data_IF_354401773250
#
_entry.id   IF_354401773250
#
_cell.length_a   1.000
_cell.length_b   1.000
_cell.length_c   1.000
_cell.angle_alpha   90.00
_cell.angle_beta   90.00
_cell.angle_gamma   90.00
#
_symmetry.space_group_name_H-M   'P 1'
#
loop_
_entity.id
_entity.type
_entity.pdbx_description
1 polymer ?
#
# COMPACT_ATOMS: atom_id res chain seq x y z
N UNK A 1 5.67 -17.17 19.83
CA UNK A 1 4.28 -17.04 19.02
C UNK A 1 4.52 -17.17 17.54
N UNK A 2 3.94 -17.97 16.73
CA UNK A 2 3.97 -18.20 15.52
C UNK A 2 3.43 -16.96 14.99
N UNK A 3 4.32 -17.07 13.52
CA UNK A 3 4.16 -16.01 12.23
C UNK A 3 3.12 -16.77 11.32
N UNK A 4 2.30 -15.99 11.35
CA UNK A 4 1.24 -16.21 10.29
C UNK A 4 0.76 -15.98 8.83
N UNK A 5 1.06 -16.20 7.67
CA UNK A 5 0.96 -15.52 6.59
C UNK A 5 -0.44 -15.88 6.13
N UNK A 6 -1.40 -14.38 5.83
CA UNK A 6 -2.80 -14.46 5.43
C UNK A 6 -2.58 -13.54 3.91
N UNK A 7 -3.41 -14.67 3.30
CA UNK A 7 -3.28 -14.21 1.92
C UNK A 7 -4.51 -13.72 1.50
N UNK A 8 -5.07 -12.50 0.87
CA UNK A 8 -6.32 -12.04 0.73
C UNK A 8 -6.51 -11.03 0.47
N UNK A 9 -7.72 -10.29 0.17
CA UNK A 9 -8.16 -9.14 -0.68
C UNK A 9 -8.48 -7.68 0.23
N UNK A 10 -7.84 -6.91 0.16
CA UNK A 10 -8.71 -5.71 0.91
C UNK A 10 -9.61 -5.36 0.81
N UNK A 11 -10.51 -5.39 2.13
CA UNK A 11 -11.55 -5.26 1.60
C UNK A 11 -12.04 -3.85 2.43
N UNK A 12 -10.96 -3.27 3.11
CA UNK A 12 -11.12 -1.62 3.65
C UNK A 12 -9.67 -0.98 3.90
N UNK A 13 -9.58 0.21 3.33
CA UNK A 13 -8.51 0.78 4.06
C UNK A 13 -8.77 2.21 4.88
N UNK A 14 -7.92 2.70 5.96
CA UNK A 14 -8.52 3.90 6.78
C UNK A 14 -7.25 4.27 7.85
N UNK A 15 -7.43 5.34 7.72
CA UNK A 15 -6.23 6.08 8.89
C UNK A 15 -6.83 6.75 10.06
N UNK A 16 -6.04 6.05 11.19
CA UNK A 16 -6.12 6.97 12.25
C UNK A 16 -5.49 7.54 12.92
N UNK A 17 -5.16 9.17 13.14
CA UNK A 17 -4.32 9.86 13.77
C UNK A 17 -3.84 8.92 15.07
N UNK A 18 -2.65 9.31 15.76
CA UNK A 18 -2.60 8.95 16.85
C UNK A 18 -1.75 10.32 17.12
N UNK A 19 -1.17 10.25 18.76
CA UNK A 19 0.11 11.50 18.95
C UNK A 19 1.17 11.84 18.11
N UNK A 20 1.65 10.65 17.40
CA UNK A 20 2.73 10.22 16.53
C UNK A 20 2.62 10.99 15.24
N UNK A 21 1.46 10.87 14.76
CA UNK A 21 1.44 11.20 13.43
C UNK A 21 -0.01 10.08 12.90
N UNK A 22 0.31 9.92 11.77
CA UNK A 22 -1.15 8.95 11.00
C UNK A 22 -0.42 7.76 10.52
N UNK A 23 -1.51 6.86 10.95
CA UNK A 23 -1.63 5.08 11.08
C UNK A 23 -2.33 4.95 9.90
N UNK A 24 -1.99 4.03 9.18
CA UNK A 24 -2.58 3.71 8.19
C UNK A 24 -2.94 2.22 8.21
N UNK A 25 -4.20 1.48 7.86
CA UNK A 25 -4.45 0.60 8.73
C UNK A 25 -5.15 -0.03 7.62
N UNK A 26 -5.36 -1.84 7.38
CA UNK A 26 -6.05 -2.20 6.05
C UNK A 26 -7.04 -3.66 6.79
N UNK A 27 -8.44 -3.78 5.99
CA UNK A 27 -8.87 -5.10 6.81
C UNK A 27 -8.61 -5.94 5.44
N UNK A 28 -8.27 -6.84 5.86
CA UNK A 28 -7.45 -8.53 4.68
C UNK A 28 -9.06 -9.49 4.47
N UNK A 29 -9.89 -9.79 3.87
CA UNK A 29 -10.60 -10.58 3.90
C UNK A 29 -9.74 -12.03 2.77
N UNK A 30 -9.88 -12.90 3.85
CA UNK A 30 -9.19 -14.18 3.62
C UNK A 30 -10.21 -15.10 3.88
N UNK A 31 -10.41 -16.36 2.86
CA UNK A 31 -11.35 -17.12 2.99
C UNK A 31 -12.46 -17.23 3.96
N UNK A 32 -13.22 -15.80 3.78
CA UNK A 32 -14.67 -15.39 4.45
C UNK A 32 -13.92 -15.11 6.36
N UNK A 33 -12.78 -15.00 6.44
CA UNK A 33 -12.54 -14.21 7.75
C UNK A 33 -11.64 -12.97 7.78
N UNK A 34 -11.81 -11.80 8.51
CA UNK A 34 -11.61 -10.57 8.10
C UNK A 34 -10.47 -10.42 9.06
N UNK A 35 -9.45 -9.85 8.68
CA UNK A 35 -8.00 -9.68 9.31
C UNK A 35 -7.38 -8.15 9.24
N UNK A 36 -7.71 -7.57 10.28
CA UNK A 36 -6.83 -6.29 10.29
C UNK A 36 -5.46 -5.86 10.86
N UNK A 37 -4.99 -5.13 9.75
CA UNK A 37 -3.58 -5.14 10.51
C UNK A 37 -3.01 -3.48 9.76
N UNK A 38 -1.80 -2.84 10.45
CA UNK A 38 -1.17 -1.60 9.87
C UNK A 38 -0.75 -1.95 8.38
N UNK A 39 -0.87 -1.23 7.33
CA UNK A 39 -0.29 -1.16 6.62
C UNK A 39 0.82 -1.59 6.14
N UNK A 40 1.50 -2.38 5.83
CA UNK A 40 3.29 -2.57 5.88
C UNK A 40 3.80 -1.13 4.78
N UNK A 41 5.02 -0.51 5.29
CA UNK A 41 5.59 0.04 3.85
C UNK A 41 5.90 -0.67 2.61
N UNK A 42 5.99 -1.49 2.53
CA UNK A 42 6.15 -2.11 1.55
C UNK A 42 4.59 -2.01 0.39
N UNK A 43 4.01 -2.37 1.16
CA UNK A 43 2.27 -2.37 0.66
C UNK A 43 1.88 -1.26 0.13
N UNK A 44 2.37 0.25 1.15
CA UNK A 44 2.24 1.54 1.27
C UNK A 44 2.52 1.97 -0.22
N UNK A 45 3.50 1.69 -0.67
CA UNK A 45 4.48 2.18 -1.77
C UNK A 45 4.24 1.68 -3.08
N UNK A 46 3.20 0.34 -2.88
CA UNK A 46 2.54 -0.29 -3.86
C UNK A 46 1.62 0.44 -4.40
N UNK A 47 1.01 1.15 -3.48
CA UNK A 47 -0.32 1.63 -3.29
C UNK A 47 -0.12 3.05 -4.55
N UNK A 48 -1.35 3.08 -5.99
CA UNK A 48 -0.74 3.93 -6.51
C UNK A 48 -1.90 5.63 -5.47
N UNK A 49 -1.35 6.73 -5.99
CA UNK A 49 -2.08 8.00 -5.15
C UNK A 49 -3.32 8.13 -5.84
N UNK A 50 -3.87 8.20 -4.86
CA UNK A 50 -5.23 8.98 -5.54
C UNK A 50 -5.15 10.44 -5.57
N UNK A 51 -4.76 11.23 -6.87
CA UNK A 51 -5.31 12.25 -6.96
C UNK A 51 -6.11 13.08 -6.22
N UNK A 52 -7.48 12.67 -6.54
CA UNK A 52 -8.99 13.36 -5.65
C UNK A 52 -8.68 13.19 -4.06
N UNK A 53 -7.87 12.28 -3.53
CA UNK A 53 -8.02 12.39 -2.09
C UNK A 53 -6.61 13.01 -1.17
N UNK A 54 -5.55 12.46 -2.34
CA UNK A 54 -4.36 13.06 -1.75
C UNK A 54 -3.78 11.82 -0.70
N UNK A 55 -4.05 11.09 -0.93
CA UNK A 55 -3.88 9.81 0.17
C UNK A 55 -3.16 8.56 -0.72
N UNK A 56 -2.25 8.30 0.10
CA UNK A 56 -1.49 6.71 -0.53
C UNK A 56 -2.15 5.78 -0.11
N UNK A 57 -3.60 5.10 -0.40
CA UNK A 57 -4.04 4.08 0.50
C UNK A 57 -5.68 3.35 -0.09
N UNK A 58 -5.68 3.64 -1.62
CA UNK A 58 -7.20 2.66 -1.96
C UNK A 58 -6.77 1.76 -2.45
N UNK A 59 -6.48 0.80 -1.72
CA UNK A 59 -6.10 -0.55 -1.89
C UNK A 59 -7.01 -1.49 -2.28
N UNK A 60 -8.22 -1.00 -1.93
CA UNK A 60 -9.26 -1.66 -1.49
C UNK A 60 -9.33 -2.57 -3.23
N UNK A 61 -9.99 -4.01 -2.82
CA UNK A 61 -9.91 -4.60 -4.06
C UNK A 61 -8.50 -5.45 -4.13
N UNK A 62 -7.24 -4.90 -3.99
CA UNK A 62 -6.05 -5.47 -4.06
C UNK A 62 -5.84 -5.99 -3.48
N UNK A 63 -4.85 -7.75 -3.75
CA UNK A 63 -4.45 -8.87 -3.29
C UNK A 63 -3.25 -8.66 -2.46
N UNK A 64 -3.04 -8.89 -1.63
CA UNK A 64 -1.88 -9.01 -0.63
C UNK A 64 -1.81 -10.26 -0.03
N UNK A 65 -0.34 -10.56 0.33
CA UNK A 65 0.16 -11.43 1.26
C UNK A 65 0.91 -10.84 2.30
N UNK A 66 0.10 -10.79 3.87
CA UNK A 66 0.51 -9.94 4.86
C UNK A 66 1.19 -11.35 6.24
N UNK A 67 2.49 -11.24 6.61
CA UNK A 67 2.77 -12.07 7.36
C UNK A 67 2.87 -11.30 8.98
N UNK A 68 2.97 -11.78 10.07
CA UNK A 68 2.28 -11.10 10.98
C UNK A 68 2.12 -12.10 12.51
N UNK A 69 2.26 -11.47 13.29
CA UNK A 69 2.14 -12.18 14.69
C UNK A 69 0.55 -12.24 14.97
N UNK A 70 -0.39 -13.03 14.73
CA UNK A 70 -1.94 -13.04 15.04
C UNK A 70 -2.19 -12.88 16.73
N UNK A 71 -2.66 -12.09 16.58
CA UNK A 71 -3.49 -12.07 18.08
C UNK A 71 -4.95 -11.61 17.66
N UNK A 72 -6.00 -12.60 18.03
CA UNK A 72 -7.51 -12.86 17.77
C UNK A 72 -7.41 -12.76 15.57
N UNK A 73 -7.89 -11.49 15.38
CA UNK A 73 -8.27 -11.71 14.12
C UNK A 73 -7.17 -10.07 14.05
N UNK A 74 -6.52 -9.81 14.25
CA UNK A 74 -5.26 -8.65 14.23
C UNK A 74 -3.80 -9.18 13.73
N UNK A 75 -3.71 -8.24 13.27
CA UNK A 75 -1.83 -8.63 12.70
C UNK A 75 -1.24 -7.90 13.31
N UNK A 76 0.20 -8.15 14.20
CA UNK A 76 1.08 -7.50 15.03
C UNK A 76 2.37 -8.02 14.02
N UNK A 77 3.10 -6.36 13.86
CA UNK A 77 4.67 -6.27 13.13
C UNK A 77 4.29 -6.90 11.75
N UNK A 78 2.85 -6.50 11.28
CA UNK A 78 2.59 -6.98 9.84
C UNK A 78 3.55 -6.48 8.85
N UNK A 79 4.12 -7.80 7.92
CA UNK A 79 5.30 -7.51 6.73
C UNK A 79 4.73 -8.04 5.79
N UNK A 80 4.81 -7.45 3.98
CA UNK A 80 4.03 -8.20 3.03
C UNK A 80 4.11 -7.49 2.20
N UNK A 81 3.40 -8.42 0.81
CA UNK A 81 3.44 -7.47 -0.14
C UNK A 81 2.04 -7.43 -0.85
N UNK A 82 2.17 -6.61 -1.78
CA UNK A 82 0.81 -6.60 -2.88
C UNK A 82 1.28 -7.98 -4.41
N UNK A 83 0.29 -8.70 -3.91
CA UNK A 83 0.41 -9.75 -5.74
C UNK A 83 0.04 -9.53 -6.23
N UNK A 84 -1.48 -8.67 -6.23
CA UNK A 84 -2.34 -8.64 -7.48
C UNK A 84 -2.97 -7.05 -6.96
N UNK A 85 -2.67 -5.96 -8.46
CA UNK A 85 -3.80 -5.00 -8.27
C UNK A 85 -4.58 -5.06 -9.24
N UNK A 86 -5.82 -4.66 -8.83
CA UNK A 86 -6.64 -4.27 -9.72
C UNK A 86 -6.08 -3.82 -11.55
N UNK A 87 -7.27 -4.11 -12.09
CA UNK A 87 -6.71 -3.49 -13.79
C UNK A 87 -6.40 -1.68 -13.18
N UNK A 88 -7.80 -1.55 -12.65
CA UNK A 88 -7.72 0.18 -12.44
C UNK A 88 -6.69 1.08 -11.70
N UNK A 89 -6.19 -0.05 -10.67
CA UNK A 89 -5.22 0.62 -9.83
C UNK A 89 -3.50 0.33 -10.76
N UNK A 90 -3.63 -0.90 -11.14
CA UNK A 90 -2.40 -0.79 -12.25
C UNK A 90 -2.10 0.12 -12.78
N UNK A 91 -3.61 0.79 -13.88
CA UNK A 91 -3.50 2.13 -14.87
C UNK A 91 -2.78 2.93 -14.20
N UNK A 92 -3.65 3.40 -12.78
CA UNK A 92 -3.31 4.62 -12.08
C UNK A 92 -1.62 4.28 -11.50
N UNK A 93 -0.95 3.54 -11.58
CA UNK A 93 0.29 3.08 -10.82
C UNK A 93 1.17 3.48 -11.94
N UNK A 94 1.04 2.84 -13.35
CA UNK A 94 1.87 3.12 -14.47
C UNK A 94 1.47 4.54 -14.80
N UNK A 95 0.20 5.25 -14.78
CA UNK A 95 0.47 6.97 -15.07
C UNK A 95 1.30 7.40 -14.16
N UNK A 96 1.17 7.22 -13.07
CA UNK A 96 2.25 7.96 -11.92
C UNK A 96 3.88 7.65 -12.34
N UNK A 97 4.10 6.62 -12.33
CA UNK A 97 5.67 6.06 -12.69
C UNK A 97 5.69 6.24 -13.94
N UNK A 98 5.07 6.89 -15.08
CA UNK A 98 5.35 7.35 -16.11
C UNK A 98 5.95 9.14 -15.96
N UNK A 99 4.59 10.23 -15.36
CA UNK A 99 5.05 10.83 -14.74
C UNK A 99 6.18 11.36 -13.38
N UNK A 100 6.54 10.28 -13.23
CA UNK A 100 7.69 10.02 -12.31
C UNK A 100 9.19 10.33 -12.97
N UNK A 101 8.83 9.40 -14.24
CA UNK A 101 10.09 9.28 -15.20
C UNK A 101 9.79 10.17 -15.62
N UNK A 102 9.29 11.30 -16.32
CA UNK A 102 9.19 12.66 -16.81
C UNK A 102 9.82 13.69 -15.74
N UNK A 103 9.42 13.69 -15.12
CA UNK A 103 10.34 14.72 -14.05
C UNK A 103 11.35 14.45 -13.30
N UNK A 104 12.00 12.65 -13.67
CA UNK A 104 13.50 12.61 -12.68
C UNK A 104 14.49 13.00 -14.31
N UNK A 105 13.73 12.52 -16.01
CA UNK A 105 14.53 12.97 -16.93
C UNK A 105 15.26 14.25 -16.74
N UNK A 106 13.68 15.40 -17.12
CA UNK A 106 13.83 16.57 -16.72
C UNK A 106 14.87 17.31 -15.47
N UNK A 107 14.68 16.79 -14.40
CA UNK A 107 15.31 17.01 -13.43
C UNK A 107 17.06 16.98 -13.33
N UNK A 108 17.41 15.91 -13.60
CA UNK A 108 18.81 15.38 -14.80
C UNK A 108 19.16 15.88 -15.83
N UNK A 109 18.48 16.61 -16.77
CA UNK A 109 18.84 17.24 -17.55
C UNK A 109 19.02 18.97 -17.28
N UNK A 110 18.38 19.35 -16.13
CA UNK A 110 18.62 20.56 -15.62
C UNK A 110 19.93 20.16 -14.74
N UNK A 111 20.46 19.06 -13.99
CA UNK A 111 21.32 19.15 -13.09
C UNK A 111 22.89 18.91 -13.97
N UNK A 112 22.45 18.59 -15.47
CA UNK A 112 23.69 18.39 -16.47
C UNK A 112 23.55 19.82 -16.99
N UNK A 113 23.33 20.96 -17.48
CA UNK A 113 22.93 21.90 -17.61
C UNK A 113 24.41 22.89 -17.42
N UNK A 114 24.98 23.30 -18.51
CA UNK A 114 26.38 24.40 -18.20
C UNK A 114 26.18 25.39 -18.12
N UNK A 115 26.80 25.71 -16.67
CA UNK A 115 26.45 27.26 -15.94
C UNK A 115 26.50 28.51 -17.28
#
# INVERSE_FOLDING_TARGET
MARTTIKGIVSKTWTTRSGFGDVYKMSILSNGVEYICTIPEAVLEASPCNPGTGRVANLRGATVEITGTLQGRVLIRPRGRVVALTPEMFQAYAKEAYRAAIFNEAWEAEQTRPL
#
